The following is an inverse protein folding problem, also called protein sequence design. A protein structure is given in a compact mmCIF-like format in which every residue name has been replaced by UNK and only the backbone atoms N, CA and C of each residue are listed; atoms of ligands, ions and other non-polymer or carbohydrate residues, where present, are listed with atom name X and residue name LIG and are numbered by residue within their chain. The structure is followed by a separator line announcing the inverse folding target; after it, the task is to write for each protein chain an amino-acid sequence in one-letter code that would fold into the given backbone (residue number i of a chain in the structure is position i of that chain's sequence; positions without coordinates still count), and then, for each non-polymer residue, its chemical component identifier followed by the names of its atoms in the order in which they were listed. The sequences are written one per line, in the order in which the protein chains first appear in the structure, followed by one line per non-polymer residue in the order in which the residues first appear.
data_IF_644091689233
#
_entry.id   IF_644091689233
#
_cell.length_a   1.000
_cell.length_b   1.000
_cell.length_c   1.000
_cell.angle_alpha   90.00
_cell.angle_beta   90.00
_cell.angle_gamma   90.00
#
_symmetry.space_group_name_H-M   'P 1'
#
loop_
_entity.id
_entity.type
_entity.pdbx_description
1 polymer ?
#
# COMPACT_ATOMS: atom_id res chain seq x y z
N UNK A 1 -14.40 -35.13 5.39
CA UNK A 1 -14.64 -34.25 6.37
C UNK A 1 -14.65 -32.99 6.19
N UNK A 2 -15.82 -32.34 6.63
CA UNK A 2 -16.61 -30.75 6.39
C UNK A 2 -16.31 -30.18 7.39
N UNK A 3 -15.42 -28.58 7.10
CA UNK A 3 -15.17 -28.10 7.63
C UNK A 3 -16.10 -26.76 7.34
N UNK A 4 -16.33 -25.72 8.95
CA UNK A 4 -17.52 -25.25 9.32
C UNK A 4 -16.31 -23.72 9.09
N UNK A 5 -16.87 -22.46 8.18
CA UNK A 5 -16.26 -21.29 8.49
C UNK A 5 -16.95 -20.39 9.05
N UNK A 6 -16.61 -20.03 10.17
CA UNK A 6 -17.58 -18.76 10.93
C UNK A 6 -16.88 -17.64 10.89
N UNK A 7 -17.62 -16.73 9.70
CA UNK A 7 -17.07 -15.12 9.56
C UNK A 7 -18.40 -14.19 10.76
N UNK A 8 -17.01 -13.70 11.73
CA UNK A 8 -17.82 -12.33 12.71
C UNK A 8 -16.85 -11.07 12.39
N UNK A 9 -16.77 -10.22 13.26
CA UNK A 9 -16.66 -8.57 13.07
C UNK A 9 -15.36 -8.62 14.02
N UNK A 10 -15.18 -9.60 15.04
CA UNK A 10 -14.24 -10.19 15.62
C UNK A 10 -13.07 -11.21 14.62
N UNK A 11 -13.25 -11.44 13.65
CA UNK A 11 -12.52 -12.39 12.94
C UNK A 11 -12.77 -13.47 12.45
N UNK A 12 -12.04 -14.50 11.55
CA UNK A 12 -12.60 -15.66 11.37
C UNK A 12 -12.29 -16.92 12.04
N UNK A 13 -13.45 -17.80 12.18
CA UNK A 13 -13.14 -19.11 12.95
C UNK A 13 -13.41 -20.09 11.88
N UNK A 14 -12.62 -21.17 12.13
CA UNK A 14 -12.78 -22.43 11.67
C UNK A 14 -13.00 -23.49 12.51
N UNK A 15 -13.98 -24.14 12.62
CA UNK A 15 -14.07 -25.33 13.28
C UNK A 15 -14.05 -26.63 12.27
N UNK A 16 -14.14 -27.87 13.56
CA UNK A 16 -13.56 -29.31 12.91
C UNK A 16 -12.74 -29.18 12.20
N UNK A 17 -11.77 -29.03 12.40
CA UNK A 17 -10.33 -29.10 11.91
C UNK A 17 -9.66 -29.97 13.14
N UNK A 18 -9.03 -30.94 12.28
CA UNK A 18 -8.11 -32.30 13.31
C UNK A 18 -6.99 -31.62 14.03
N UNK A 19 -6.05 -32.03 14.70
CA UNK A 19 -4.94 -32.10 14.90
C UNK A 19 -4.27 -32.48 14.25
N UNK A 20 -3.45 -31.39 13.74
CA UNK A 20 -2.24 -32.00 12.95
C UNK A 20 -1.51 -30.42 12.41
N UNK A 21 -0.53 -30.83 11.41
CA UNK A 21 0.32 -29.56 11.29
C UNK A 21 0.06 -29.15 9.74
N UNK A 22 -0.37 -27.76 9.35
CA UNK A 22 -1.20 -26.64 8.66
C UNK A 22 -0.71 -25.72 8.10
N UNK A 23 -0.84 -24.81 6.81
CA UNK A 23 0.19 -23.93 6.26
C UNK A 23 -1.46 -22.89 6.47
N UNK A 24 -1.30 -21.86 7.27
CA UNK A 24 -2.06 -20.83 6.98
C UNK A 24 -2.02 -19.94 6.23
N UNK A 25 -2.53 -19.53 5.29
CA UNK A 25 -2.59 -18.56 4.19
C UNK A 25 -3.87 -17.13 4.49
N UNK A 26 -3.25 -16.33 4.26
CA UNK A 26 -4.69 -15.27 5.06
C UNK A 26 -4.12 -14.31 3.72
N UNK A 27 -5.13 -13.64 3.19
CA UNK A 27 -5.27 -13.14 1.60
C UNK A 27 -6.22 -11.42 2.02
N UNK A 28 -5.68 -10.79 1.64
CA UNK A 28 -6.42 -9.12 1.95
C UNK A 28 -5.91 -8.35 0.73
N UNK A 29 -7.26 -7.90 0.29
CA UNK A 29 -6.60 -6.63 -1.02
C UNK A 29 -6.17 -5.70 -1.00
N UNK A 30 -5.32 -5.74 -1.43
CA UNK A 30 -4.17 -4.23 -1.38
C UNK A 30 -3.15 -4.88 0.01
N UNK A 31 -3.15 -6.27 0.62
CA UNK A 31 -1.91 -6.02 1.88
C UNK A 31 -0.92 -7.77 1.00
N UNK A 32 -0.20 -7.71 1.83
CA UNK A 32 0.76 -8.62 1.75
C UNK A 32 0.04 -9.69 2.10
N UNK A 33 0.47 -10.98 0.91
CA UNK A 33 0.51 -13.01 1.57
C UNK A 33 0.58 -12.85 3.19
N UNK A 34 -0.26 -13.29 4.27
CA UNK A 34 0.77 -14.10 5.00
C UNK A 34 0.44 -15.29 4.78
N UNK A 35 1.84 -16.04 5.47
CA UNK A 35 1.64 -17.15 5.46
C UNK A 35 3.28 -17.56 6.65
N UNK A 36 2.39 -19.33 7.31
CA UNK A 36 2.66 -19.34 8.52
C UNK A 36 2.63 -21.06 8.54
N UNK A 37 3.36 -21.93 9.12
CA UNK A 37 3.20 -23.48 9.54
C UNK A 37 2.42 -22.91 11.35
N UNK A 38 1.05 -23.66 10.91
CA UNK A 38 0.54 -24.11 12.60
C UNK A 38 0.66 -25.40 12.47
N UNK A 39 0.78 -25.45 13.87
CA UNK A 39 0.32 -26.92 14.58
C UNK A 39 -0.56 -26.67 15.49
N UNK A 40 -2.29 -27.14 15.21
CA UNK A 40 -3.42 -27.30 16.06
C UNK A 40 -2.96 -28.73 16.63
N UNK A 41 -3.00 -28.48 17.76
CA UNK A 41 -3.40 -29.21 19.07
C UNK A 41 -4.49 -29.53 20.06
N UNK A 42 -5.11 -28.30 20.09
CA UNK A 42 -6.46 -27.57 20.96
C UNK A 42 -6.77 -26.54 20.34
N UNK A 43 -7.89 -25.63 20.19
CA UNK A 43 -8.61 -24.95 20.05
C UNK A 43 -8.09 -23.60 20.40
N UNK A 44 -7.03 -22.80 19.83
CA UNK A 44 -6.52 -21.60 19.69
C UNK A 44 -6.94 -20.54 18.52
N UNK A 45 -6.60 -18.94 19.32
CA UNK A 45 -7.18 -17.92 18.39
C UNK A 45 -5.58 -17.04 18.58
N UNK A 46 -5.24 -16.68 17.00
CA UNK A 46 -4.35 -16.09 16.31
C UNK A 46 -4.44 -14.63 16.00
N UNK A 47 -3.86 -13.62 16.48
CA UNK A 47 -4.25 -12.76 16.27
C UNK A 47 -2.92 -12.28 14.93
N UNK A 48 -3.58 -12.23 13.56
CA UNK A 48 -2.34 -11.73 12.41
C UNK A 48 -2.86 -10.46 12.24
N UNK A 49 -1.46 -9.71 12.03
CA UNK A 49 -1.51 -8.02 11.43
C UNK A 49 -1.15 -8.56 9.79
N UNK A 50 -2.11 -7.89 8.83
CA UNK A 50 -1.49 -8.42 7.36
C UNK A 50 -0.81 -6.47 7.34
N UNK A 51 0.44 -6.70 6.34
CA UNK A 51 0.63 -5.42 6.40
C UNK A 51 0.83 -4.60 4.55
N UNK A 52 0.26 -3.48 4.52
CA UNK A 52 0.15 -3.03 2.82
C UNK A 52 1.25 -3.69 1.89
N UNK A 53 0.82 -4.05 0.53
CA UNK A 53 1.51 -3.96 -0.13
C UNK A 53 2.15 -2.58 -0.70
N UNK A 54 3.41 -2.73 -1.09
CA UNK A 54 3.86 -1.48 -1.84
C UNK A 54 3.01 -0.93 -2.92
N UNK A 55 2.88 -1.65 -3.91
CA UNK A 55 1.39 -0.43 -4.81
C UNK A 55 0.39 -0.15 -4.33
N UNK A 56 0.01 -0.53 -2.96
CA UNK A 56 -0.83 0.12 -2.51
C UNK A 56 -0.79 1.35 -2.00
N UNK A 57 0.92 1.10 -0.80
CA UNK A 57 1.41 2.84 -0.63
C UNK A 57 1.91 3.23 -1.31
N UNK A 58 2.27 3.10 -2.51
CA UNK A 58 2.23 3.94 -3.96
C UNK A 58 1.26 4.17 -4.35
N UNK A 59 0.01 4.00 -4.33
CA UNK A 59 -1.60 4.37 -4.43
C UNK A 59 -1.82 5.36 -3.54
N UNK A 60 -1.75 5.23 -2.38
CA UNK A 60 -2.27 6.18 -1.26
C UNK A 60 -1.28 7.32 -1.34
N UNK A 61 0.06 7.17 -1.98
CA UNK A 61 0.96 8.87 -2.33
C UNK A 61 1.05 9.02 -3.44
N UNK A 62 0.50 8.79 -4.48
CA UNK A 62 -0.01 9.53 -6.16
C UNK A 62 -0.18 10.70 -5.80
N UNK A 63 -1.11 11.08 -5.12
CA UNK A 63 -1.96 12.71 -4.99
C UNK A 63 -1.03 13.13 -4.52
N UNK A 64 0.00 13.12 -3.90
CA UNK A 64 1.15 14.13 -3.36
C UNK A 64 2.46 14.14 -4.07
N UNK A 65 2.93 13.33 -4.94
CA UNK A 65 3.47 13.20 -6.24
C UNK A 65 3.13 13.98 -7.38
N UNK A 66 1.92 14.07 -7.42
CA UNK A 66 1.25 14.60 -8.49
C UNK A 66 1.13 15.91 -8.35
N UNK A 67 0.65 16.45 -6.94
CA UNK A 67 1.00 17.87 -6.15
C UNK A 67 2.36 18.71 -6.21
N UNK A 68 3.08 18.03 -5.90
CA UNK A 68 4.41 18.32 -6.33
C UNK A 68 5.53 18.14 -7.45
N UNK A 69 4.82 17.65 -8.09
CA UNK A 69 5.17 17.29 -9.67
C UNK A 69 4.56 19.28 -10.50
N UNK A 70 3.39 19.56 -9.77
CA UNK A 70 2.43 20.39 -10.45
C UNK A 70 3.46 21.45 -10.31
N UNK A 71 3.28 21.57 -8.50
CA UNK A 71 4.41 22.86 -8.01
C UNK A 71 5.74 22.86 -8.99
N UNK A 72 6.41 22.16 -8.97
CA UNK A 72 7.81 22.25 -9.31
C UNK A 72 7.99 22.77 -11.14
N UNK A 73 6.97 22.01 -11.70
CA UNK A 73 6.76 22.91 -13.41
C UNK A 73 6.21 24.19 -13.26
N UNK A 74 5.64 24.27 -12.17
CA UNK A 74 5.30 26.35 -12.40
C UNK A 74 6.42 26.84 -11.79
N UNK A 75 6.92 26.42 -10.97
CA UNK A 75 8.45 26.90 -10.73
C UNK A 75 9.32 27.33 -11.68
N UNK A 76 9.18 26.13 -12.63
CA UNK A 76 10.40 26.13 -13.37
C UNK A 76 10.00 26.93 -14.50
N UNK A 77 8.51 26.91 -15.38
CA UNK A 77 7.98 27.65 -15.98
C UNK A 77 8.15 29.32 -15.51
N UNK A 78 8.48 29.47 -14.25
CA UNK A 78 8.57 31.06 -13.77
C UNK A 78 9.76 31.58 -14.14
N UNK A 79 10.92 30.63 -13.28
CA UNK A 79 12.28 30.56 -13.41
C UNK A 79 12.77 30.88 -15.03
N UNK A 80 12.20 30.00 -16.11
CA UNK A 80 12.50 29.74 -17.57
C UNK A 80 11.83 31.72 -17.95
N UNK A 81 10.75 31.48 -17.91
CA UNK A 81 10.17 33.32 -18.03
C UNK A 81 11.42 34.46 -17.92
N UNK A 82 11.81 33.91 -16.38
CA UNK A 82 12.30 35.13 -15.84
C UNK A 82 13.21 34.98 -16.75
N UNK A 83 14.38 34.10 -17.41
CA UNK A 83 15.55 34.09 -17.70
C UNK A 83 15.38 34.73 -19.25
N UNK A 84 14.14 34.36 -19.88
CA UNK A 84 14.18 34.84 -21.04
C UNK A 84 13.92 36.17 -21.28
N UNK A 85 13.29 36.83 -20.13
CA UNK A 85 12.64 38.39 -20.57
C UNK A 85 14.31 39.19 -20.38
N UNK A 86 15.11 38.58 -19.32
CA UNK A 86 16.39 39.02 -18.83
C UNK A 86 17.27 39.62 -20.02
N UNK A 87 17.07 38.06 -20.68
CA UNK A 87 17.93 38.00 -21.72
C UNK A 87 17.69 39.31 -23.38
N UNK A 88 16.55 39.46 -23.09
CA UNK A 88 15.82 39.98 -24.29
C UNK A 88 16.31 41.69 -23.62
N UNK A 89 15.62 42.00 -22.91
CA UNK A 89 15.84 43.31 -22.15
C UNK A 89 17.49 43.33 -22.22
N UNK A 90 18.77 42.53 -22.15
CA UNK A 90 19.87 43.14 -22.23
C UNK A 90 20.20 43.34 -23.69
N UNK A 91 19.96 42.82 -24.68
CA UNK A 91 19.47 42.80 -26.34
C UNK A 91 18.90 44.10 -26.35
N UNK A 92 18.20 44.74 -26.06
CA UNK A 92 17.48 46.10 -26.48
C UNK A 92 18.45 47.64 -25.53
N UNK A 93 18.95 47.28 -24.81
CA UNK A 93 19.85 48.16 -24.14
C UNK A 93 20.95 48.35 -24.86
N UNK A 94 21.46 47.76 -25.88
CA UNK A 94 22.53 47.61 -26.81
C UNK A 94 22.56 48.67 -27.92
#
# INVERSE_FOLDING_TARGET
YTYEITVSQDGFGVTNVMAGDYILEVYGSGYNKYESFIRIVEDSTRSITLYPSISTLLLRFTPLFIGIGVIGIVIGIAWWLRRIILKRLEEEVI
#
